data_IF_485880360571
#
_entry.id   IF_485880360571
#
_cell.length_a   1.000
_cell.length_b   1.000
_cell.length_c   1.000
_cell.angle_alpha   90.00
_cell.angle_beta   90.00
_cell.angle_gamma   90.00
#
_symmetry.space_group_name_H-M   'P 1'
#
loop_
_entity.id
_entity.type
_entity.pdbx_description
1 polymer ?
#
# COMPACT_ATOMS: atom_id res chain seq x y z
N UNK A 1 14.87 36.86 -10.28
CA UNK A 1 13.71 35.46 -10.25
C UNK A 1 14.14 34.50 -9.61
N UNK A 2 13.15 33.90 -8.18
CA UNK A 2 14.02 33.11 -7.45
C UNK A 2 12.97 31.82 -8.10
N UNK A 3 13.66 31.05 -8.59
CA UNK A 3 12.56 29.28 -8.50
C UNK A 3 13.09 28.87 -6.46
N UNK A 4 12.21 29.41 -6.24
CA UNK A 4 11.70 28.54 -4.84
C UNK A 4 11.06 27.14 -5.07
N UNK A 5 12.36 26.00 -5.38
CA UNK A 5 12.10 24.68 -5.24
C UNK A 5 11.28 24.08 -3.86
N UNK A 6 9.90 24.28 -4.39
CA UNK A 6 9.22 23.55 -3.15
C UNK A 6 9.67 22.15 -2.78
N UNK A 7 10.62 21.81 -1.70
CA UNK A 7 10.89 20.86 -1.33
C UNK A 7 9.82 19.83 -1.55
N UNK A 8 10.50 19.02 -2.36
CA UNK A 8 9.87 17.32 -2.22
C UNK A 8 9.60 17.07 -0.76
N UNK A 9 8.00 17.01 -0.34
CA UNK A 9 7.77 16.36 0.58
C UNK A 9 7.97 14.98 0.53
N UNK A 10 9.06 14.33 1.71
CA UNK A 10 9.21 12.94 1.43
C UNK A 10 7.95 12.14 1.15
N UNK A 11 8.43 11.37 0.26
CA UNK A 11 7.25 9.92 0.52
C UNK A 11 7.49 9.33 1.29
N UNK A 12 6.66 8.42 2.64
CA UNK A 12 6.89 7.59 2.95
C UNK A 12 5.95 6.61 2.45
N UNK A 13 6.74 5.20 2.85
CA UNK A 13 5.91 3.80 2.43
C UNK A 13 6.13 3.09 3.45
N UNK A 14 4.66 2.74 3.68
CA UNK A 14 4.09 2.18 5.04
C UNK A 14 4.19 0.26 4.57
N UNK A 15 4.28 -0.46 5.50
CA UNK A 15 3.75 -1.93 4.87
C UNK A 15 2.71 -1.65 5.42
N UNK A 16 1.60 -2.43 5.21
CA UNK A 16 0.06 -2.68 5.64
C UNK A 16 -0.44 -3.89 6.10
N UNK A 17 0.87 -4.90 5.27
CA UNK A 17 0.87 -6.24 5.28
C UNK A 17 1.55 -6.55 4.80
N UNK A 18 2.66 -7.79 5.30
CA UNK A 18 3.33 -9.20 4.53
C UNK A 18 3.35 -10.48 4.86
N UNK A 19 3.43 -11.18 4.02
CA UNK A 19 3.36 -12.52 3.96
C UNK A 19 4.55 -12.95 3.28
N UNK A 20 5.42 -13.31 3.97
CA UNK A 20 6.77 -13.91 4.37
C UNK A 20 6.61 -15.62 3.23
N UNK A 21 6.15 -16.25 3.65
CA UNK A 21 5.86 -17.44 2.91
C UNK A 21 5.55 -17.35 1.70
N UNK A 22 4.93 -16.36 0.79
CA UNK A 22 4.63 -15.74 -0.89
C UNK A 22 5.51 -14.79 -1.24
N UNK A 23 6.20 -14.30 -0.32
CA UNK A 23 6.75 -13.14 -0.45
C UNK A 23 5.83 -12.01 -0.92
N UNK A 24 4.86 -11.79 -1.14
CA UNK A 24 3.80 -11.04 -1.21
C UNK A 24 3.52 -9.67 -0.55
N UNK A 25 3.31 -8.15 -0.67
CA UNK A 25 2.97 -7.12 0.19
C UNK A 25 2.45 -5.99 0.08
N UNK A 26 1.38 -5.41 1.17
CA UNK A 26 1.05 -4.55 0.49
C UNK A 26 1.42 -3.63 1.38
N UNK A 27 1.87 -2.31 0.40
CA UNK A 27 2.18 -1.02 0.59
C UNK A 27 1.38 -0.05 0.61
N UNK A 28 1.20 0.98 1.52
CA UNK A 28 0.87 2.47 1.50
C UNK A 28 1.89 3.27 0.86
N UNK A 29 1.25 4.19 0.23
CA UNK A 29 2.46 5.13 -0.17
C UNK A 29 1.93 6.40 0.28
N UNK A 30 2.32 7.33 1.38
CA UNK A 30 1.33 8.96 1.92
C UNK A 30 2.64 9.98 1.34
N UNK A 31 1.99 10.84 1.85
CA UNK A 31 2.85 12.24 1.86
C UNK A 31 2.92 12.60 2.55
N UNK A 32 3.88 13.05 3.71
CA UNK A 32 4.07 13.71 5.31
C UNK A 32 3.88 15.06 4.79
N UNK A 33 2.06 15.50 5.50
CA UNK A 33 1.76 16.80 5.23
C UNK A 33 3.13 17.83 5.76
N UNK A 34 3.25 18.85 6.15
CA UNK A 34 3.74 20.12 7.15
C UNK A 34 3.47 19.95 8.54
N UNK A 35 2.18 19.60 8.84
CA UNK A 35 1.13 18.86 9.88
C UNK A 35 1.91 18.33 10.53
N UNK A 36 2.35 17.40 10.25
CA UNK A 36 2.71 15.87 10.82
C UNK A 36 1.83 14.96 10.38
N UNK A 37 0.37 14.98 9.64
CA UNK A 37 -0.41 14.01 8.48
C UNK A 37 0.23 13.14 7.57
N UNK A 38 0.14 12.03 7.87
CA UNK A 38 0.89 11.28 6.69
C UNK A 38 -0.78 11.03 5.70
N UNK A 39 -0.68 11.58 4.74
CA UNK A 39 -1.69 11.31 4.14
C UNK A 39 -1.96 10.17 2.69
N UNK A 40 -1.91 9.36 2.85
CA UNK A 40 -2.33 8.06 1.76
C UNK A 40 -2.80 9.09 0.41
N UNK A 41 -2.22 8.35 -0.56
CA UNK A 41 -2.31 8.55 -1.80
C UNK A 41 -2.04 7.37 -2.73
N UNK A 42 -1.44 6.74 -2.56
CA UNK A 42 -1.63 5.28 -3.45
C UNK A 42 -1.11 3.88 -2.33
N UNK A 43 -1.66 2.64 -2.62
CA UNK A 43 -1.53 1.34 -2.20
C UNK A 43 -0.98 0.83 -3.73
N UNK A 44 0.29 -0.15 -3.01
CA UNK A 44 0.45 -0.89 -4.47
C UNK A 44 0.79 -1.76 -3.75
N UNK A 45 0.75 -3.40 -4.34
CA UNK A 45 0.70 -5.04 -4.16
C UNK A 45 2.24 -5.29 -4.70
N UNK A 46 2.98 -5.86 -4.20
CA UNK A 46 4.34 -5.84 -4.55
C UNK A 46 4.74 -7.91 -4.30
N UNK A 47 5.24 -8.41 -5.26
CA UNK A 47 6.31 -9.83 -4.74
C UNK A 47 7.83 -8.96 -4.55
N UNK A 48 8.21 -9.64 -3.13
CA UNK A 48 9.88 -8.95 -2.58
C UNK A 48 10.71 -9.25 -3.83
N UNK A 49 11.20 -8.19 -4.38
CA UNK A 49 12.52 -8.69 -5.54
C UNK A 49 11.96 -8.20 -6.68
N UNK A 50 10.31 -8.37 -6.93
CA UNK A 50 9.87 -8.09 -8.23
C UNK A 50 8.97 -6.50 -8.18
N UNK A 51 8.97 -6.27 -9.95
CA UNK A 51 8.03 -5.19 -9.79
C UNK A 51 6.85 -5.07 -9.28
N UNK A 52 5.86 -4.34 -8.67
CA UNK A 52 4.39 -3.74 -8.55
C UNK A 52 3.83 -4.60 -9.43
N UNK A 53 2.93 -5.63 -8.67
CA UNK A 53 1.72 -6.27 -9.82
C UNK A 53 0.19 -5.31 -9.92
N UNK A 54 0.70 -4.27 -8.89
CA UNK A 54 -0.98 -3.67 -8.65
C UNK A 54 -0.77 -2.47 -8.18
N UNK A 55 -1.72 -1.27 -8.45
CA UNK A 55 -1.79 0.05 -7.72
C UNK A 55 -2.97 0.90 -8.00
N UNK A 56 -3.31 1.32 -7.67
CA UNK A 56 -4.50 1.88 -6.76
C UNK A 56 -4.23 3.20 -6.09
N UNK A 57 -5.51 4.16 -5.82
CA UNK A 57 -5.59 5.04 -5.21
C UNK A 57 -6.68 4.71 -3.87
N UNK A 58 -7.57 3.39 -4.11
CA UNK A 58 -8.45 2.57 -3.24
C UNK A 58 -7.52 1.78 -2.31
N UNK A 59 -7.63 1.64 -1.08
CA UNK A 59 -7.05 0.42 -0.25
C UNK A 59 -7.80 -0.55 -0.36
N UNK A 60 -9.13 -0.41 -0.61
CA UNK A 60 -10.02 -1.89 -0.78
C UNK A 60 -10.22 -2.30 -2.11
N UNK A 61 -9.72 -1.47 -3.19
CA UNK A 61 -9.42 -2.19 -4.51
C UNK A 61 -7.57 -3.03 -4.35
N UNK A 62 -6.83 -2.67 -3.99
CA UNK A 62 -5.28 -3.48 -3.46
C UNK A 62 -5.91 -4.37 -2.79
N UNK A 63 -6.93 -4.14 -1.19
CA UNK A 63 -6.94 -5.25 -0.90
C UNK A 63 -7.70 -6.64 -1.49
N UNK A 64 -8.81 -6.16 -2.22
CA UNK A 64 -9.53 -7.10 -3.04
C UNK A 64 -8.81 -7.87 -3.79
N UNK A 65 -7.64 -7.42 -4.66
CA UNK A 65 -6.50 -7.61 -5.89
C UNK A 65 -6.06 -8.70 -4.99
N UNK A 66 -5.12 -8.19 -3.58
CA UNK A 66 -4.67 -9.05 -2.98
C UNK A 66 -5.41 -10.14 -2.35
N UNK A 67 -6.13 -10.26 -2.39
CA UNK A 67 -7.33 -11.23 -2.10
C UNK A 67 -7.78 -12.44 -2.98
N UNK A 68 -7.59 -11.77 -4.36
CA UNK A 68 -8.07 -12.79 -5.51
C UNK A 68 -6.46 -13.25 -6.02
N UNK A 69 -5.93 -12.40 -5.89
CA UNK A 69 -4.06 -13.30 -5.73
C UNK A 69 -3.89 -14.79 -5.14
N UNK A 70 -4.22 -14.23 -3.42
CA UNK A 70 -4.46 -15.33 -2.75
C UNK A 70 -4.94 -16.38 -2.66
N UNK A 71 -6.28 -16.68 -3.69
CA UNK A 71 -7.17 -17.38 -3.46
C UNK A 71 -8.13 -17.49 -2.08
N UNK A 72 -8.16 -16.06 -1.59
CA UNK A 72 -8.97 -15.44 -0.38
C UNK A 72 -10.17 -14.85 -0.93
N UNK A 73 -11.28 -15.69 -0.25
CA UNK A 73 -12.60 -14.68 -0.20
C UNK A 73 -12.67 -13.64 -0.10
N UNK A 74 -13.11 -12.47 -0.88
CA UNK A 74 -13.47 -11.04 -0.73
C UNK A 74 -14.14 -10.60 0.72
N UNK A 75 -14.48 -11.51 1.42
CA UNK A 75 -15.43 -11.26 2.61
C UNK A 75 -14.65 -11.15 3.87
N UNK A 76 -13.65 -12.39 3.62
CA UNK A 76 -12.25 -12.29 4.33
C UNK A 76 -10.99 -11.12 4.16
N UNK A 77 -11.29 -10.10 3.88
CA UNK A 77 -10.83 -8.79 3.61
C UNK A 77 -11.61 -7.95 3.82
N UNK A 78 -12.60 -7.97 4.09
CA UNK A 78 -13.73 -6.43 4.40
C UNK A 78 -12.86 -5.81 5.37
N UNK A 79 -12.53 -4.69 5.50
CA UNK A 79 -12.20 -3.63 6.66
C UNK A 79 -12.47 -4.13 7.89
N UNK A 80 -12.82 -5.25 8.63
CA UNK A 80 -12.84 -6.19 9.98
C UNK A 80 -11.67 -7.16 9.65
N UNK A 81 -11.71 -7.88 8.64
CA UNK A 81 -11.75 -9.33 8.09
C UNK A 81 -9.95 -9.10 8.19
N UNK A 82 -8.92 -9.30 9.12
CA UNK A 82 -7.29 -9.21 9.42
C UNK A 82 -7.49 -10.78 7.74
N UNK A 83 -6.35 -9.79 7.09
CA UNK A 83 -5.49 -11.19 5.71
C UNK A 83 -4.74 -12.14 6.64
N UNK A 84 -5.43 -13.06 6.36
CA UNK A 84 -4.29 -14.22 7.55
C UNK A 84 -3.32 -13.98 7.64
N UNK A 85 -2.71 -13.99 9.12
CA UNK A 85 -1.52 -14.28 9.09
C UNK A 85 -1.08 -15.19 8.76
N UNK A 86 0.47 -14.42 7.60
CA UNK A 86 1.75 -15.35 7.63
C UNK A 86 2.81 -14.78 8.69
#
# INVERSE_FOLDING_TARGET
MSIVMKAVSGVEVHVLWSCTERCVELLELSVREPSGYCRPFRYEVHIQGEPRLYESESEYAARHYLGMLLDVPVGELGLEASLPEC
#
